data_IF_506574249744
#
_entry.id   IF_506574249744
#
_cell.length_a   1.000
_cell.length_b   1.000
_cell.length_c   1.000
_cell.angle_alpha   90.00
_cell.angle_beta   90.00
_cell.angle_gamma   90.00
#
_symmetry.space_group_name_H-M   'P 1'
#
loop_
_entity.id
_entity.type
_entity.pdbx_description
1 polymer ?
#
# COMPACT_ATOMS: atom_id res chain seq x y z
N UNK A 1 61.39 -27.24 29.35
CA UNK A 1 60.35 -27.30 28.85
C UNK A 1 59.42 -25.79 29.33
N UNK A 2 59.77 -24.73 28.38
CA UNK A 2 58.66 -23.76 28.30
C UNK A 2 57.54 -23.91 27.73
N UNK A 3 56.83 -23.52 28.15
CA UNK A 3 55.42 -23.01 27.45
C UNK A 3 54.83 -22.20 26.63
N UNK A 4 54.50 -22.25 25.52
CA UNK A 4 54.07 -20.55 24.72
C UNK A 4 52.41 -20.94 24.92
N UNK A 5 52.01 -20.15 25.03
CA UNK A 5 50.59 -19.46 25.76
C UNK A 5 50.28 -18.75 24.20
N UNK A 6 49.40 -19.31 23.48
CA UNK A 6 48.91 -18.87 22.12
C UNK A 6 47.44 -17.90 22.69
N UNK A 7 47.74 -16.87 22.46
CA UNK A 7 46.56 -15.78 22.83
C UNK A 7 45.51 -15.45 21.64
N UNK A 8 44.52 -16.34 21.52
CA UNK A 8 43.84 -15.62 20.76
C UNK A 8 43.31 -14.58 21.04
N UNK A 9 43.09 -13.51 20.46
CA UNK A 9 42.40 -12.46 19.83
C UNK A 9 41.16 -12.67 19.16
N UNK A 10 40.04 -12.46 20.32
CA UNK A 10 38.57 -12.35 19.63
C UNK A 10 38.23 -10.88 18.71
N UNK A 11 38.72 -11.04 17.81
CA UNK A 11 38.02 -9.74 16.67
C UNK A 11 36.57 -10.01 16.79
N UNK A 12 35.95 -9.15 17.92
CA UNK A 12 34.69 -8.45 17.91
C UNK A 12 34.24 -8.30 16.32
N UNK A 13 33.27 -8.97 15.76
CA UNK A 13 32.44 -8.77 14.58
C UNK A 13 31.73 -7.17 15.74
N UNK A 14 31.74 -5.83 14.97
CA UNK A 14 30.64 -5.62 15.16
C UNK A 14 29.94 -5.27 13.93
N UNK A 15 28.95 -5.56 14.51
CA UNK A 15 27.94 -6.05 13.16
C UNK A 15 27.43 -4.78 12.61
N UNK A 16 27.86 -4.34 12.06
CA UNK A 16 27.84 -2.90 11.36
C UNK A 16 26.33 -3.10 10.76
N UNK A 17 25.45 -2.09 10.94
CA UNK A 17 23.86 -1.72 10.55
C UNK A 17 23.81 -2.53 8.92
N UNK A 18 24.03 -3.68 8.36
CA UNK A 18 24.39 -3.51 7.35
C UNK A 18 22.81 -3.01 6.11
N UNK A 19 22.96 -2.29 4.84
CA UNK A 19 22.20 -2.07 4.37
C UNK A 19 20.77 -3.09 4.29
N UNK A 20 19.56 -2.56 4.10
CA UNK A 20 18.60 -3.54 3.91
C UNK A 20 18.41 -3.61 2.18
N UNK A 21 19.56 -4.46 1.56
CA UNK A 21 19.86 -4.47 0.22
C UNK A 21 20.13 -5.89 -0.16
N UNK A 22 18.91 -6.49 -1.22
CA UNK A 22 19.05 -8.09 -1.72
C UNK A 22 20.51 -8.23 -2.82
N UNK A 23 21.07 -9.07 -2.79
CA UNK A 23 22.12 -9.52 -3.80
C UNK A 23 22.16 -9.50 -4.95
N UNK A 24 20.48 -9.59 -4.76
CA UNK A 24 20.24 -9.75 -6.54
C UNK A 24 18.34 -10.64 -6.13
N UNK A 25 17.33 -9.75 -6.36
CA UNK A 25 15.67 -9.90 -6.24
C UNK A 25 16.15 -11.10 -7.29
N UNK A 26 16.29 -11.22 -8.41
CA UNK A 26 16.29 -13.21 -9.01
C UNK A 26 17.18 -13.83 -8.24
N UNK A 27 18.41 -13.40 -8.07
CA UNK A 27 19.03 -14.72 -6.97
C UNK A 27 18.23 -14.75 -6.22
N UNK A 28 17.49 -14.14 -5.08
CA UNK A 28 17.09 -14.78 -3.96
C UNK A 28 15.57 -15.29 -4.63
N UNK A 29 15.21 -14.92 -5.76
CA UNK A 29 13.84 -16.19 -6.25
C UNK A 29 14.41 -17.55 -5.85
N UNK A 30 15.67 -17.61 -6.74
CA UNK A 30 16.11 -19.14 -6.72
C UNK A 30 16.95 -19.34 -5.78
N UNK A 31 17.13 -18.37 -4.66
CA UNK A 31 17.62 -19.23 -3.36
C UNK A 31 16.15 -19.40 -2.74
N UNK A 32 15.08 -19.12 -2.92
CA UNK A 32 13.64 -19.47 -2.06
C UNK A 32 13.30 -20.83 -3.03
N UNK A 33 13.62 -20.77 -4.15
CA UNK A 33 12.75 -21.68 -5.07
C UNK A 33 13.50 -23.02 -4.96
N UNK A 34 15.14 -23.10 -4.34
CA UNK A 34 15.79 -24.18 -4.57
C UNK A 34 16.03 -24.66 -2.68
N UNK A 35 15.89 -23.68 -1.87
CA UNK A 35 15.54 -23.70 -0.10
C UNK A 35 14.16 -23.15 0.04
N UNK A 36 13.41 -23.92 -0.16
CA UNK A 36 12.19 -23.28 0.73
C UNK A 36 12.07 -22.27 2.36
N UNK A 37 13.18 -23.04 2.74
CA UNK A 37 13.28 -22.35 4.61
C UNK A 37 14.48 -21.19 4.18
N UNK A 38 14.60 -20.87 3.56
CA UNK A 38 15.90 -19.90 3.03
C UNK A 38 16.03 -19.11 4.13
N UNK A 39 14.14 -18.25 3.98
CA UNK A 39 14.33 -16.57 4.43
C UNK A 39 13.98 -16.85 6.02
N UNK A 40 14.38 -18.48 6.06
CA UNK A 40 14.10 -18.55 8.04
C UNK A 40 15.98 -18.94 8.40
N UNK A 41 16.81 -18.97 7.56
CA UNK A 41 17.92 -19.09 8.05
C UNK A 41 19.09 -17.65 8.40
N UNK A 42 19.75 -17.45 9.02
CA UNK A 42 20.84 -16.54 9.01
C UNK A 42 21.34 -15.78 7.88
N UNK A 43 21.26 -16.46 6.39
CA UNK A 43 21.88 -16.44 5.53
C UNK A 43 20.91 -15.47 4.64
N UNK A 44 19.86 -15.25 4.94
CA UNK A 44 19.05 -14.33 4.06
C UNK A 44 19.03 -13.33 4.97
N UNK A 45 19.49 -13.14 6.31
CA UNK A 45 19.35 -11.58 6.72
C UNK A 45 20.62 -10.65 5.84
N UNK A 46 21.11 -11.81 5.71
CA UNK A 46 22.47 -10.78 4.93
C UNK A 46 23.15 -10.90 3.66
N UNK A 47 21.95 -11.88 2.46
CA UNK A 47 21.93 -11.73 1.10
C UNK A 47 20.59 -11.23 0.65
N UNK A 48 19.72 -11.61 1.32
CA UNK A 48 18.29 -11.23 0.79
C UNK A 48 17.11 -10.60 2.10
N UNK A 49 17.72 -9.90 2.71
CA UNK A 49 16.81 -9.09 3.55
C UNK A 49 15.78 -8.55 3.10
N UNK A 50 15.74 -7.89 2.25
CA UNK A 50 14.61 -7.22 1.82
C UNK A 50 13.22 -7.92 1.46
N UNK A 51 14.22 -9.35 0.42
CA UNK A 51 13.49 -10.41 -0.62
C UNK A 51 12.61 -11.09 0.59
N UNK A 52 13.46 -11.39 1.67
CA UNK A 52 12.56 -12.28 3.05
C UNK A 52 11.87 -11.30 4.08
N UNK A 53 11.76 -10.44 3.72
CA UNK A 53 10.72 -9.09 5.05
C UNK A 53 11.75 -9.14 6.39
N UNK A 54 12.97 -9.23 6.42
CA UNK A 54 13.87 -9.38 7.29
C UNK A 54 14.40 -7.98 7.60
N UNK A 55 14.45 -6.86 7.09
CA UNK A 55 15.11 -5.49 6.97
C UNK A 55 14.37 -5.30 8.34
N UNK A 56 14.93 -4.39 9.43
CA UNK A 56 14.57 -3.58 10.52
C UNK A 56 14.96 -1.78 9.99
N UNK A 57 14.16 -1.17 10.72
CA UNK A 57 14.56 0.01 10.57
C UNK A 57 14.44 0.86 11.67
N UNK A 58 15.53 2.00 11.48
CA UNK A 58 16.07 2.96 12.31
C UNK A 58 15.30 4.34 11.54
N UNK A 59 14.35 4.89 12.94
CA UNK A 59 13.29 6.13 12.62
C UNK A 59 13.65 6.78 14.18
N UNK A 60 13.61 7.73 13.42
CA UNK A 60 13.71 9.14 14.52
C UNK A 60 12.15 8.94 15.55
N UNK A 61 12.57 8.88 16.56
CA UNK A 61 11.35 8.48 17.90
C UNK A 61 11.59 10.16 18.75
N UNK A 62 10.55 10.70 18.94
CA UNK A 62 10.37 11.88 19.72
C UNK A 62 8.86 12.44 20.03
N UNK A 63 8.58 12.58 21.02
CA UNK A 63 7.15 12.68 21.50
C UNK A 63 6.90 14.39 21.94
N UNK A 64 5.75 15.06 21.38
CA UNK A 64 5.13 16.45 21.41
C UNK A 64 6.35 17.32 21.03
N UNK A 65 6.74 17.82 19.88
CA UNK A 65 8.16 17.88 19.06
C UNK A 65 7.30 18.92 18.50
N UNK A 66 7.52 20.68 18.54
CA UNK A 66 6.95 21.53 17.39
C UNK A 66 7.44 21.54 16.06
N UNK A 67 8.53 20.95 15.58
CA UNK A 67 9.01 20.58 14.63
C UNK A 67 9.48 19.54 14.36
N UNK A 68 8.78 18.33 13.35
CA UNK A 68 9.62 16.96 12.99
C UNK A 68 11.50 17.10 13.16
N UNK A 69 11.86 17.91 12.47
CA UNK A 69 13.63 18.34 12.00
C UNK A 69 14.02 18.32 13.72
N UNK A 70 13.55 18.74 14.49
CA UNK A 70 14.09 19.07 15.74
C UNK A 70 14.01 18.01 16.96
N UNK A 71 13.87 16.88 16.36
CA UNK A 71 14.02 14.97 16.98
C UNK A 71 15.36 15.39 16.60
N UNK A 72 16.47 14.38 17.59
CA UNK A 72 17.76 14.50 17.86
C UNK A 72 17.98 12.72 18.16
N UNK A 73 16.41 11.83 18.54
CA UNK A 73 16.86 10.60 19.35
C UNK A 73 16.26 9.59 18.17
N UNK A 74 16.25 8.33 18.25
CA UNK A 74 15.99 7.60 17.44
C UNK A 74 15.63 6.17 18.14
N UNK A 75 15.37 5.31 17.34
CA UNK A 75 14.66 3.55 17.83
C UNK A 75 15.18 3.14 16.57
N UNK A 76 15.27 1.67 16.74
CA UNK A 76 15.52 0.49 16.16
C UNK A 76 13.40 -0.33 16.15
N UNK A 77 12.96 0.06 14.62
CA UNK A 77 11.65 -0.71 15.05
C UNK A 77 11.27 -1.72 14.43
N UNK A 78 12.15 -2.60 14.66
CA UNK A 78 12.49 -4.00 14.11
C UNK A 78 11.44 -4.34 12.70
N UNK A 79 11.41 -5.23 12.33
CA UNK A 79 10.92 -6.21 11.32
C UNK A 79 9.59 -5.51 10.59
N UNK A 80 9.16 -5.25 9.48
CA UNK A 80 7.53 -4.99 9.19
C UNK A 80 7.31 -3.69 9.24
N UNK A 81 8.04 -2.92 10.20
CA UNK A 81 7.44 -1.40 10.72
C UNK A 81 8.70 0.13 9.57
N UNK A 82 7.73 1.01 9.50
CA UNK A 82 7.96 1.75 8.36
C UNK A 82 8.18 3.09 9.98
N UNK A 83 9.35 4.44 9.28
CA UNK A 83 8.61 5.79 10.38
C UNK A 83 7.38 6.10 9.85
N UNK A 84 7.53 6.81 11.07
CA UNK A 84 6.23 7.94 10.85
C UNK A 84 6.20 9.24 11.24
N UNK A 85 5.70 10.17 10.82
CA UNK A 85 5.16 11.51 11.74
C UNK A 85 3.55 11.26 11.88
N UNK A 86 2.86 12.17 12.86
CA UNK A 86 1.86 12.65 13.32
C UNK A 86 1.62 13.47 13.69
N UNK A 87 0.29 14.29 13.39
CA UNK A 87 -0.15 15.70 13.82
C UNK A 87 -0.72 15.05 15.63
N UNK A 88 -0.63 15.63 16.45
CA UNK A 88 -0.93 15.99 17.98
C UNK A 88 -1.53 17.12 18.24
N UNK A 89 -2.58 17.71 19.03
CA UNK A 89 -3.02 18.31 19.49
C UNK A 89 -2.57 18.71 21.12
N UNK A 90 -1.97 19.62 21.61
CA UNK A 90 -1.70 19.73 23.11
C UNK A 90 -2.63 19.98 23.65
N UNK A 91 -2.82 19.52 24.72
CA UNK A 91 -3.99 20.31 25.79
C UNK A 91 -4.36 22.12 25.90
N UNK A 92 -3.17 22.83 25.23
CA UNK A 92 -3.07 24.32 25.06
C UNK A 92 -3.89 24.53 23.53
N UNK A 93 -4.45 23.22 22.60
CA UNK A 93 -4.62 23.44 21.26
C UNK A 93 -3.73 23.37 20.32
N UNK A 94 -2.04 23.55 20.45
CA UNK A 94 -1.31 24.14 19.71
C UNK A 94 -0.83 22.46 19.38
N UNK A 95 -0.42 22.31 18.20
CA UNK A 95 -0.51 21.38 17.27
C UNK A 95 1.25 20.62 17.16
N UNK A 96 1.42 19.82 17.87
CA UNK A 96 2.69 18.87 17.78
C UNK A 96 2.64 17.65 17.16
N UNK A 97 3.90 17.46 16.95
CA UNK A 97 4.10 16.13 16.12
C UNK A 97 4.99 15.05 17.02
N UNK A 98 4.35 13.55 16.74
CA UNK A 98 4.80 12.77 17.09
C UNK A 98 5.70 11.61 15.93
N UNK A 99 7.23 11.36 16.19
CA UNK A 99 7.62 10.64 15.59
C UNK A 99 7.94 9.19 15.89
N UNK A 100 8.11 8.22 15.37
CA UNK A 100 8.45 6.88 15.48
C UNK A 100 8.55 6.01 14.21
N UNK A 101 7.52 4.51 15.27
CA UNK A 101 7.84 3.70 14.38
C UNK A 101 6.23 3.39 14.23
N UNK A 102 5.54 2.96 12.81
CA UNK A 102 4.10 2.18 12.71
C UNK A 102 4.47 1.51 11.88
N UNK A 103 3.07 -0.13 12.11
CA UNK A 103 3.55 -1.13 11.46
C UNK A 103 3.25 -0.80 10.23
N UNK A 104 3.64 -1.39 9.13
CA UNK A 104 3.67 -1.09 7.34
C UNK A 104 1.91 -1.18 6.75
N UNK A 105 1.08 -1.91 7.51
CA UNK A 105 -0.03 -1.95 7.17
C UNK A 105 -0.69 -0.84 7.59
N UNK A 106 -0.49 0.13 8.30
CA UNK A 106 -1.11 1.49 8.46
C UNK A 106 -0.15 2.44 8.13
N UNK A 107 0.72 2.58 7.39
CA UNK A 107 1.35 3.52 6.53
C UNK A 107 0.75 2.84 5.18
N UNK A 108 0.00 1.93 4.62
CA UNK A 108 -0.76 1.64 3.47
C UNK A 108 -2.04 2.31 3.60
N UNK A 109 -3.07 3.02 4.82
CA UNK A 109 -4.24 3.01 4.89
C UNK A 109 -5.16 4.43 4.31
N UNK A 110 -3.69 5.27 3.60
CA UNK A 110 -3.89 6.58 3.05
C UNK A 110 -3.33 7.34 4.43
N UNK A 111 -3.82 9.09 4.04
CA UNK A 111 -2.93 10.04 5.08
C UNK A 111 -3.76 10.52 6.11
N UNK A 112 -4.70 10.09 6.27
CA UNK A 112 -6.05 9.93 7.44
C UNK A 112 -5.91 9.44 8.57
N UNK A 113 -5.54 9.85 9.88
CA UNK A 113 -5.53 8.66 10.95
C UNK A 113 -6.71 8.14 10.63
N UNK A 114 -6.64 7.21 11.01
CA UNK A 114 -8.05 5.57 11.22
C UNK A 114 -8.76 6.56 13.09
N UNK A 115 -9.84 6.59 12.33
CA UNK A 115 -10.96 7.04 13.52
C UNK A 115 -11.43 6.48 14.53
N UNK A 116 -11.11 6.67 15.91
CA UNK A 116 -11.97 5.78 16.78
C UNK A 116 -13.18 6.32 17.11
N UNK A 117 -14.11 5.56 16.22
CA UNK A 117 -15.59 5.78 16.68
C UNK A 117 -16.41 5.78 14.89
N UNK A 118 -15.58 4.80 14.03
CA UNK A 118 -17.21 4.93 13.08
C UNK A 118 -18.41 4.06 13.81
N UNK A 119 -19.44 4.86 14.14
CA UNK A 119 -20.43 4.58 14.84
C UNK A 119 -21.21 5.95 14.56
N UNK A 120 -22.58 5.56 13.51
CA UNK A 120 -23.26 6.90 13.53
C UNK A 120 -23.13 8.17 12.36
N UNK A 121 -23.60 7.82 11.69
CA UNK A 121 -23.74 9.32 10.45
C UNK A 121 -24.79 9.75 11.04
N UNK A 122 -25.01 10.66 11.99
CA UNK A 122 -26.62 11.39 12.14
C UNK A 122 -26.44 12.56 11.10
N UNK A 123 -27.07 12.41 10.07
CA UNK A 123 -27.18 13.49 9.01
C UNK A 123 -27.90 14.77 9.60
N UNK A 124 -26.91 16.03 9.88
CA UNK A 124 -27.63 17.20 9.91
C UNK A 124 -26.79 18.39 10.78
N UNK A 125 -25.20 18.67 11.03
CA UNK A 125 -25.05 19.60 11.55
C UNK A 125 -23.91 19.72 10.88
N UNK A 126 -23.54 21.17 10.07
CA UNK A 126 -22.61 21.85 9.65
C UNK A 126 -21.75 21.73 10.96
N UNK A 127 -20.76 21.11 10.57
CA UNK A 127 -19.67 21.55 11.53
C UNK A 127 -18.25 22.60 11.11
N UNK A 128 -18.14 22.94 12.27
CA UNK A 128 -16.91 24.38 11.69
C UNK A 128 -15.68 23.46 11.51
N UNK A 129 -14.98 23.61 10.25
CA UNK A 129 -13.44 23.29 9.79
C UNK A 129 -13.09 22.30 10.80
N UNK A 130 -13.13 21.22 11.21
CA UNK A 130 -11.94 20.67 11.96
C UNK A 130 -10.85 20.05 10.85
N UNK A 131 -9.67 20.62 10.55
CA UNK A 131 -8.84 20.06 10.23
C UNK A 131 -8.47 18.54 10.37
N UNK A 132 -8.45 17.55 9.49
CA UNK A 132 -8.48 16.18 9.55
C UNK A 132 -6.73 16.39 10.54
N UNK A 133 -6.63 15.96 11.44
CA UNK A 133 -5.21 15.80 11.57
C UNK A 133 -4.35 14.62 10.57
N UNK A 134 -3.04 14.88 9.88
CA UNK A 134 -2.44 14.18 9.67
C UNK A 134 -1.15 13.48 9.74
N UNK A 135 -0.90 12.25 8.82
CA UNK A 135 0.83 11.91 9.24
C UNK A 135 0.60 11.23 7.76
N UNK A 136 2.12 11.21 8.06
CA UNK A 136 3.18 10.33 7.12
C UNK A 136 3.98 9.71 7.02
N UNK A 137 4.26 8.40 6.24
CA UNK A 137 5.10 7.80 7.01
C UNK A 137 6.23 7.52 5.35
N UNK A 138 7.32 6.92 5.71
CA UNK A 138 8.31 6.80 4.82
C UNK A 138 9.30 5.45 5.49
N UNK A 139 9.92 4.78 4.13
CA UNK A 139 10.72 3.70 4.03
C UNK A 139 12.12 4.02 3.88
N UNK A 140 13.07 4.99 4.29
CA UNK A 140 14.07 5.47 4.36
C UNK A 140 14.46 5.54 6.02
N UNK A 141 16.12 4.88 6.35
CA UNK A 141 16.19 5.08 7.64
C UNK A 141 16.58 6.60 7.84
N UNK A 142 15.44 6.72 9.45
CA UNK A 142 15.93 8.07 9.96
C UNK A 142 15.20 9.03 8.80
N UNK A 143 13.62 8.90 8.04
CA UNK A 143 13.34 9.54 6.88
C UNK A 143 11.74 10.34 7.53
N UNK A 144 11.76 10.49 8.89
CA UNK A 144 10.56 11.14 8.76
C UNK A 144 10.94 12.16 10.29
N UNK A 145 11.61 13.36 9.53
CA UNK A 145 12.21 14.17 9.94
C UNK A 145 11.68 15.09 9.28
N UNK A 146 10.36 15.34 8.76
CA UNK A 146 9.65 15.95 7.83
C UNK A 146 8.46 16.47 8.22
N UNK A 147 7.67 17.65 7.78
CA UNK A 147 6.24 17.41 7.92
C UNK A 147 5.36 16.10 7.61
N UNK A 148 4.25 16.11 7.73
CA UNK A 148 3.93 14.61 6.88
C UNK A 148 3.47 15.21 5.34
N UNK A 149 3.24 16.23 5.26
CA UNK A 149 2.65 16.28 4.09
C UNK A 149 3.91 16.97 3.16
N UNK A 150 5.04 16.75 3.40
CA UNK A 150 6.51 16.18 2.61
C UNK A 150 6.60 14.78 2.44
N UNK A 151 5.85 13.61 3.06
CA UNK A 151 5.86 12.27 3.21
C UNK A 151 5.75 11.48 1.68
N UNK A 152 4.07 12.77 1.95
CA UNK A 152 3.46 11.91 0.96
C UNK A 152 4.33 11.85 -0.49
N UNK A 153 3.91 11.35 -1.68
CA UNK A 153 4.51 11.07 -2.85
C UNK A 153 4.03 12.45 -3.42
N UNK A 154 4.54 13.31 -4.17
CA UNK A 154 3.81 14.52 -4.70
C UNK A 154 4.29 14.32 -6.55
N UNK A 155 4.87 12.82 -6.85
CA UNK A 155 5.19 12.92 -8.64
C UNK A 155 5.21 11.24 -8.76
N UNK A 156 4.57 10.90 -9.81
CA UNK A 156 4.35 9.53 -10.13
C UNK A 156 5.90 8.84 -10.25
N UNK A 157 6.06 7.96 -9.66
CA UNK A 157 7.35 6.88 -9.85
C UNK A 157 7.69 6.29 -11.05
N UNK A 158 8.70 6.52 -11.24
CA UNK A 158 9.34 5.88 -12.66
C UNK A 158 8.58 4.45 -13.09
N UNK A 159 8.33 4.14 -14.09
CA UNK A 159 7.45 3.00 -15.01
C UNK A 159 5.90 2.84 -14.54
N UNK A 160 5.26 4.22 -13.78
CA UNK A 160 3.84 4.00 -14.10
C UNK A 160 3.34 4.90 -14.51
N UNK A 161 2.28 5.37 -14.84
CA UNK A 161 1.28 5.66 -16.37
C UNK A 161 0.74 7.05 -15.41
N UNK A 162 0.85 8.13 -16.02
CA UNK A 162 0.89 9.63 -15.22
C UNK A 162 -0.80 10.02 -15.80
N UNK A 163 -1.82 10.13 -15.23
CA UNK A 163 -3.38 10.91 -15.08
C UNK A 163 -3.31 11.94 -14.34
N UNK A 164 -3.53 13.05 -15.07
CA UNK A 164 -4.42 14.35 -14.48
C UNK A 164 -4.95 15.49 -15.40
N UNK A 165 -5.88 15.68 -14.85
CA UNK A 165 -7.24 16.59 -15.44
C UNK A 165 -7.56 17.75 -14.16
N UNK A 166 -5.95 18.30 -13.65
CA UNK A 166 -6.93 19.43 -12.51
C UNK A 166 -7.52 19.49 -11.33
N UNK A 167 -8.22 17.84 -11.28
CA UNK A 167 -8.83 18.25 -10.25
C UNK A 167 -8.44 16.83 -9.36
N UNK A 168 -7.91 15.69 -10.57
CA UNK A 168 -6.93 14.49 -9.43
C UNK A 168 -5.76 14.15 -10.02
N UNK A 169 -4.35 13.36 -9.71
CA UNK A 169 -3.78 13.07 -10.04
C UNK A 169 -3.32 11.96 -9.20
N UNK A 170 -3.21 11.28 -10.79
CA UNK A 170 -3.06 9.27 -10.32
C UNK A 170 -1.92 8.70 -11.51
N UNK A 171 -1.03 7.97 -10.51
CA UNK A 171 -0.21 7.17 -11.13
C UNK A 171 -0.62 5.71 -11.42
N UNK A 172 -0.82 5.28 -12.21
CA UNK A 172 -1.58 3.71 -12.53
C UNK A 172 -0.39 2.84 -13.05
N UNK A 173 -0.36 1.77 -12.68
CA UNK A 173 0.45 0.73 -12.94
C UNK A 173 -0.04 -0.77 -13.03
N UNK A 174 0.62 -2.04 -13.69
CA UNK A 174 -0.43 -3.41 -13.54
C UNK A 174 0.79 -4.22 -13.35
N UNK A 175 -0.11 -5.46 -12.73
CA UNK A 175 0.55 -6.17 -12.04
C UNK A 175 -0.19 -7.46 -12.55
N UNK A 176 0.89 -8.08 -13.29
CA UNK A 176 0.24 -9.03 -14.51
C UNK A 176 0.18 -10.81 -13.69
N UNK A 177 0.51 -10.79 -12.37
CA UNK A 177 0.82 -11.69 -11.91
C UNK A 177 -0.77 -12.07 -10.73
N UNK A 178 -1.69 -13.15 -11.47
CA UNK A 178 -3.21 -13.57 -10.53
C UNK A 178 -2.96 -13.58 -9.04
N UNK A 179 -3.85 -13.02 -8.48
CA UNK A 179 -4.06 -13.30 -7.24
C UNK A 179 -5.80 -12.86 -7.29
N UNK A 180 -5.77 -13.41 -6.10
CA UNK A 180 -7.11 -12.45 -5.04
C UNK A 180 -6.82 -11.21 -5.01
N UNK A 181 -8.60 -10.74 -4.56
CA UNK A 181 -8.12 -8.80 -4.78
C UNK A 181 -7.80 -8.26 -3.67
N UNK A 182 -7.55 -8.97 -2.28
CA UNK A 182 -7.26 -9.05 -0.80
C UNK A 182 -5.52 -8.85 -1.26
N UNK A 183 -4.59 -10.37 -1.74
CA UNK A 183 -3.61 -10.24 -2.12
C UNK A 183 -2.90 -9.20 -3.60
N UNK A 184 -3.86 -8.87 -3.89
CA UNK A 184 -3.71 -7.70 -5.07
C UNK A 184 -3.21 -6.21 -4.69
N UNK A 185 -4.12 -6.37 -3.67
CA UNK A 185 -4.14 -4.65 -2.63
C UNK A 185 -2.80 -4.81 -2.20
N UNK A 186 -2.48 -5.93 -1.30
CA UNK A 186 -1.44 -6.33 -0.76
C UNK A 186 -0.15 -6.23 -2.03
N UNK A 187 0.42 -6.53 -2.92
CA UNK A 187 0.95 -6.46 -4.07
C UNK A 187 1.09 -5.09 -4.59
N UNK A 188 0.15 -4.19 -4.60
CA UNK A 188 0.28 -2.73 -5.56
C UNK A 188 0.86 -2.28 -4.05
N UNK A 189 0.70 -2.44 -3.05
CA UNK A 189 0.99 -1.73 -1.80
C UNK A 189 2.64 -1.73 -1.41
N UNK A 190 2.95 -2.87 -1.96
CA UNK A 190 4.51 -3.71 -1.81
C UNK A 190 5.44 -3.25 -2.77
N UNK A 191 4.91 -3.05 -4.07
CA UNK A 191 5.29 -2.64 -5.42
C UNK A 191 5.50 -0.85 -5.35
N UNK A 192 4.84 -0.07 -4.84
CA UNK A 192 5.35 0.94 -4.49
C UNK A 192 4.00 1.87 -3.37
N UNK A 193 5.11 2.57 -2.70
CA UNK A 193 4.44 3.33 -1.35
C UNK A 193 3.37 3.79 -2.23
N UNK A 194 2.10 4.23 -1.57
CA UNK A 194 0.50 4.63 -1.62
C UNK A 194 0.26 3.94 -2.76
N UNK A 195 0.97 2.98 -3.11
CA UNK A 195 -0.08 1.91 -4.27
C UNK A 195 -1.28 1.10 -3.48
N UNK A 196 -2.30 1.37 -4.34
CA UNK A 196 -3.54 0.60 -3.53
C UNK A 196 -3.98 0.33 -5.46
N UNK A 197 -5.41 -0.61 -4.82
CA UNK A 197 -5.69 -1.35 -6.51
C UNK A 197 -6.39 0.28 -6.72
N UNK A 198 -6.70 0.19 -8.09
CA UNK A 198 -7.03 1.09 -8.88
C UNK A 198 -7.77 2.44 -8.28
N UNK A 199 -7.78 3.46 -7.94
CA UNK A 199 -8.57 4.25 -8.32
C UNK A 199 -8.92 4.92 -9.76
N UNK A 200 -10.48 4.78 -9.72
CA UNK A 200 -10.81 5.24 -11.15
C UNK A 200 -11.76 6.39 -10.86
N UNK A 201 -11.77 7.68 -11.02
CA UNK A 201 -12.31 9.06 -10.74
C UNK A 201 -13.47 9.27 -11.94
N UNK A 202 -12.91 9.38 -13.23
CA UNK A 202 -14.02 9.95 -14.30
C UNK A 202 -13.72 8.55 -15.49
N UNK A 203 -14.63 8.83 -16.42
CA UNK A 203 -14.29 8.61 -18.06
C UNK A 203 -13.34 8.62 -19.09
N UNK A 204 -12.49 10.08 -18.43
CA UNK A 204 -11.42 10.56 -19.22
C UNK A 204 -10.32 9.22 -18.19
N UNK A 205 -10.13 9.52 -16.59
CA UNK A 205 -9.22 8.47 -16.42
C UNK A 205 -9.70 6.83 -17.29
N UNK A 206 -10.66 6.11 -17.17
CA UNK A 206 -10.62 5.24 -17.37
C UNK A 206 -10.50 4.75 -18.97
N UNK A 207 -10.90 5.65 -19.96
CA UNK A 207 -10.28 5.73 -21.46
C UNK A 207 -8.95 5.81 -21.32
N UNK A 208 -7.93 7.30 -20.37
CA UNK A 208 -6.84 6.78 -20.50
C UNK A 208 -5.68 5.49 -19.93
N UNK A 209 -6.43 4.87 -18.69
CA UNK A 209 -5.65 3.52 -18.55
C UNK A 209 -6.27 2.17 -19.46
N UNK A 210 -7.59 2.32 -20.25
CA UNK A 210 -8.16 1.27 -21.80
C UNK A 210 -6.65 2.01 -22.75
N UNK A 211 -6.44 2.92 -22.97
CA UNK A 211 -5.17 3.60 -24.23
C UNK A 211 -3.79 3.09 -23.72
N UNK A 212 -3.42 3.37 -22.50
CA UNK A 212 -2.07 2.95 -22.28
C UNK A 212 -2.03 1.78 -21.36
N UNK A 213 -2.77 0.99 -21.58
CA UNK A 213 -2.57 -0.49 -21.16
C UNK A 213 -3.14 -1.67 -22.01
N UNK A 214 -4.33 -0.88 -23.09
CA UNK A 214 -4.77 -1.95 -23.38
C UNK A 214 -4.34 -3.08 -24.18
N UNK A 215 -3.28 -2.48 -25.00
CA UNK A 215 -1.91 -3.51 -25.25
C UNK A 215 -1.42 -4.45 -23.93
N UNK A 216 -0.59 -4.52 -23.09
CA UNK A 216 -0.84 -4.95 -21.91
C UNK A 216 -2.21 -6.42 -21.47
N UNK A 217 -3.35 -5.72 -21.72
CA UNK A 217 -4.46 -6.82 -21.45
C UNK A 217 -5.03 -7.86 -22.45
N UNK A 218 -4.28 -7.57 -23.37
CA UNK A 218 -4.84 -8.41 -24.70
C UNK A 218 -3.90 -9.73 -24.15
N UNK A 219 -3.08 -10.45 -23.08
CA UNK A 219 -2.48 -11.05 -22.62
C UNK A 219 -3.81 -11.81 -21.28
N UNK A 220 -4.67 -10.91 -21.15
CA UNK A 220 -5.09 -10.93 -19.73
C UNK A 220 -6.46 -12.05 -20.06
N UNK A 221 -6.54 -13.21 -19.30
CA UNK A 221 -8.06 -14.07 -19.48
C UNK A 221 -8.81 -14.39 -18.49
N UNK A 222 -8.44 -13.94 -17.38
CA UNK A 222 -8.71 -13.60 -15.58
C UNK A 222 -9.28 -12.40 -15.52
N UNK A 223 -8.97 -11.35 -16.05
CA UNK A 223 -9.72 -9.99 -15.73
C UNK A 223 -8.64 -9.40 -14.72
N UNK A 224 -8.97 -8.13 -14.67
CA UNK A 224 -7.89 -7.30 -13.82
C UNK A 224 -8.74 -6.24 -12.61
N UNK A 225 -8.69 -6.42 -11.37
CA UNK A 225 -8.91 -6.10 -10.42
C UNK A 225 -8.79 -4.51 -10.25
N UNK A 226 -10.00 -4.08 -9.78
CA UNK A 226 -9.26 -2.59 -9.35
C UNK A 226 -10.08 -2.36 -8.09
N UNK A 227 -9.67 -1.00 -7.59
CA UNK A 227 -10.15 -0.81 -6.02
C UNK A 227 -11.60 -0.11 -6.16
N UNK A 228 -12.77 -0.91 -6.37
CA UNK A 228 -13.77 -0.34 -6.63
C UNK A 228 -14.31 -2.07 -5.75
N UNK A 229 -15.59 -1.69 -4.29
CA UNK A 229 -15.63 -2.71 -3.82
C UNK A 229 -17.00 -2.46 -3.03
N UNK A 230 -18.04 -3.34 -2.97
CA UNK A 230 -19.54 -3.43 -2.28
C UNK A 230 -19.21 -3.93 -0.70
N UNK A 231 -18.27 -4.43 -0.55
CA UNK A 231 -18.15 -5.64 0.99
C UNK A 231 -19.10 -5.73 2.01
N UNK A 232 -18.56 -3.86 2.46
CA UNK A 232 -19.76 -3.66 3.72
C UNK A 232 -21.52 -3.57 3.39
N UNK A 233 -21.57 -3.10 2.63
CA UNK A 233 -22.84 -3.12 2.13
C UNK A 233 -23.09 -3.37 0.42
N UNK A 234 -24.13 -3.95 -0.13
CA UNK A 234 -24.32 -4.57 -1.35
C UNK A 234 -24.88 -3.72 -1.92
N UNK A 235 -24.29 -3.18 -3.16
CA UNK A 235 -24.89 -2.13 -4.42
C UNK A 235 -24.02 -0.77 -4.07
N UNK A 236 -23.45 -0.78 -2.63
CA UNK A 236 -22.92 0.43 -1.98
C UNK A 236 -21.32 0.75 -2.35
N UNK A 237 -21.18 0.71 -4.04
CA UNK A 237 -19.72 0.65 -3.85
C UNK A 237 -18.93 2.02 -3.73
N UNK A 238 -18.03 1.54 -2.89
CA UNK A 238 -16.45 2.67 -2.29
C UNK A 238 -15.31 1.82 -3.05
N UNK A 239 -14.50 3.40 -2.92
CA UNK A 239 -12.69 3.07 -3.06
C UNK A 239 -11.99 2.34 -2.12
N UNK A 240 -10.85 2.11 -2.57
CA UNK A 240 -10.17 1.66 -1.56
C UNK A 240 -9.84 2.58 -0.17
N UNK A 241 -10.38 3.72 0.10
CA UNK A 241 -10.22 4.58 1.26
C UNK A 241 -11.72 4.78 1.52
N UNK A 242 -12.81 4.11 1.66
CA UNK A 242 -13.97 3.66 1.99
C UNK A 242 -14.93 5.18 1.12
N UNK A 243 -14.40 5.85 0.80
CA UNK A 243 -14.95 6.94 -0.13
C UNK A 243 -16.09 6.84 -0.91
N UNK A 244 -17.62 6.85 -1.02
CA UNK A 244 -18.50 6.42 -2.17
C UNK A 244 -17.42 6.48 -3.50
N UNK A 245 -17.40 5.49 -4.47
CA UNK A 245 -16.98 5.90 -5.91
C UNK A 245 -18.43 6.53 -6.41
N UNK A 246 -17.43 7.18 -7.57
CA UNK A 246 -18.29 8.23 -8.19
C UNK A 246 -18.53 7.88 -9.78
N UNK A 247 -17.84 7.42 -9.88
CA UNK A 247 -17.84 7.09 -11.57
C UNK A 247 -18.06 5.18 -11.63
N UNK A 248 -18.68 4.90 -12.91
CA UNK A 248 -18.96 3.09 -12.87
C UNK A 248 -18.54 3.20 -14.86
N UNK A 249 -17.87 2.46 -15.01
CA UNK A 249 -18.16 1.91 -16.96
C UNK A 249 -18.37 -0.01 -16.41
N UNK A 250 -19.85 0.00 -15.90
CA UNK A 250 -20.33 -1.50 -15.74
C UNK A 250 -20.52 -2.27 -17.16
N UNK A 251 -19.87 -3.43 -17.08
CA UNK A 251 -20.25 -3.85 -18.82
C UNK A 251 -22.06 -4.34 -18.80
N UNK A 252 -22.66 -4.66 -19.96
CA UNK A 252 -23.92 -4.95 -19.70
C UNK A 252 -24.50 -6.32 -19.07
N UNK A 253 -25.58 -5.82 -18.41
CA UNK A 253 -25.94 -6.93 -17.26
C UNK A 253 -25.03 -7.11 -15.79
N UNK A 254 -24.77 -5.93 -15.58
CA UNK A 254 -23.56 -5.80 -14.37
C UNK A 254 -24.13 -4.80 -13.64
N UNK A 255 -23.62 -4.32 -12.33
CA UNK A 255 -23.13 -5.58 -11.61
C UNK A 255 -24.77 -6.60 -11.20
N UNK A 256 -24.21 -7.76 -10.78
CA UNK A 256 -24.88 -9.23 -11.01
C UNK A 256 -25.16 -10.15 -9.75
N UNK A 257 -24.42 -9.52 -9.04
CA UNK A 257 -24.36 -10.03 -7.48
C UNK A 257 -25.84 -11.22 -7.73
N UNK A 258 -25.34 -12.23 -7.13
CA UNK A 258 -26.52 -12.81 -7.09
C UNK A 258 -27.92 -12.97 -5.96
N UNK A 259 -28.80 -12.86 -5.80
CA UNK A 259 -29.92 -12.03 -4.51
C UNK A 259 -29.49 -12.89 -3.59
N UNK A 260 -29.30 -11.60 -2.04
CA UNK A 260 -28.98 -12.28 -1.43
C UNK A 260 -29.71 -13.20 -0.20
N UNK A 261 -31.08 -13.52 -0.99
CA UNK A 261 -31.70 -14.12 -0.25
C UNK A 261 -31.76 -15.63 -0.91
N UNK A 262 -31.16 -16.16 -1.88
CA UNK A 262 -30.86 -17.10 -3.01
C UNK A 262 -30.08 -18.71 -1.99
N UNK A 263 -30.60 -19.61 -1.41
CA UNK A 263 -29.73 -20.61 -0.46
C UNK A 263 -29.08 -21.31 -1.61
N UNK A 264 -29.08 -21.42 -3.07
CA UNK A 264 -28.13 -21.67 -4.14
C UNK A 264 -27.31 -20.39 -4.43
N UNK A 265 -26.99 -19.33 -4.05
CA UNK A 265 -26.14 -18.23 -3.85
C UNK A 265 -24.80 -18.48 -4.61
N UNK A 266 -24.33 -17.70 -5.70
CA UNK A 266 -23.39 -18.09 -5.92
C UNK A 266 -22.54 -16.93 -4.55
N UNK A 267 -20.55 -17.08 -4.46
CA UNK A 267 -20.07 -16.37 -3.61
C UNK A 267 -20.43 -14.96 -4.25
N UNK A 268 -20.66 -14.15 -2.70
CA UNK A 268 -20.87 -12.92 -3.02
C UNK A 268 -19.83 -11.98 -3.66
N UNK A 269 -20.45 -11.15 -5.01
CA UNK A 269 -19.23 -10.75 -5.55
C UNK A 269 -19.07 -9.41 -5.37
N UNK A 270 -18.36 -9.25 -4.37
CA UNK A 270 -18.26 -8.01 -3.73
C UNK A 270 -16.67 -6.77 -4.31
N UNK A 271 -16.48 -7.36 -5.43
CA UNK A 271 -14.95 -7.13 -5.79
C UNK A 271 -14.97 -6.68 -7.19
N UNK A 272 -14.76 -5.13 -7.93
CA UNK A 272 -14.87 -5.34 -8.99
C UNK A 272 -13.38 -5.43 -9.89
N UNK A 273 -13.43 -6.06 -11.13
CA UNK A 273 -12.31 -6.36 -12.18
C UNK A 273 -12.73 -5.87 -13.36
N UNK A 274 -12.04 -5.28 -14.34
CA UNK A 274 -12.16 -4.87 -15.73
C UNK A 274 -11.85 -6.27 -16.23
N UNK A 275 -13.27 -6.54 -17.17
CA UNK A 275 -13.34 -7.38 -18.25
C UNK A 275 -11.95 -7.76 -18.86
N UNK A 276 -10.97 -9.21 -19.74
CA UNK A 276 -10.27 -8.60 -20.22
C UNK A 276 -11.14 -9.23 -21.67
N UNK A 277 -10.51 -8.22 -23.19
CA UNK A 277 -10.55 -8.16 -24.44
C UNK A 277 -11.84 -8.72 -24.77
N UNK A 278 -13.22 -8.28 -24.69
CA UNK A 278 -14.26 -8.55 -25.38
C UNK A 278 -14.69 -7.54 -26.21
N UNK A 279 -15.89 -7.78 -26.64
CA UNK A 279 -16.51 -6.26 -27.66
C UNK A 279 -17.23 -5.34 -27.01
N UNK A 280 -16.93 -5.01 -25.65
CA UNK A 280 -17.32 -3.85 -24.72
C UNK A 280 -15.94 -3.69 -24.03
N UNK A 281 -14.77 -3.88 -24.45
CA UNK A 281 -13.79 -2.65 -24.09
C UNK A 281 -13.12 -2.61 -22.77
N UNK A 282 -13.07 -3.85 -21.98
CA UNK A 282 -12.57 -3.66 -20.88
C UNK A 282 -13.36 -2.70 -20.04
N UNK A 283 -14.56 -3.22 -20.43
CA UNK A 283 -15.66 -2.76 -19.26
C UNK A 283 -15.90 -3.31 -17.38
N UNK A 284 -16.43 -3.03 -16.90
CA UNK A 284 -16.27 -3.45 -15.51
C UNK A 284 -17.35 -4.69 -14.89
N UNK A 285 -17.09 -5.51 -14.06
CA UNK A 285 -17.59 -6.80 -13.52
C UNK A 285 -17.29 -6.81 -11.86
N UNK A 286 -18.41 -7.22 -11.07
CA UNK A 286 -18.63 -7.53 -10.04
C UNK A 286 -18.14 -9.04 -9.95
N UNK A 287 -17.55 -9.04 -8.82
CA UNK A 287 -17.05 -10.73 -9.09
C UNK A 287 -16.41 -11.27 -7.76
N UNK A 288 -16.29 -12.58 -7.15
CA UNK A 288 -16.26 -13.07 -5.76
C UNK A 288 -14.44 -12.36 -6.07
N UNK A 289 -14.42 -12.09 -4.38
CA UNK A 289 -12.75 -11.73 -3.99
C UNK A 289 -11.70 -12.13 -4.26
N UNK A 290 -12.10 -14.09 -4.00
CA UNK A 290 -11.59 -14.95 -3.89
C UNK A 290 -10.93 -15.43 -5.24
N UNK A 291 -11.41 -15.33 -6.34
CA UNK A 291 -11.23 -15.08 -7.66
C UNK A 291 -9.94 -14.77 -8.02
N UNK A 292 -9.24 -15.50 -8.81
CA UNK A 292 -7.53 -14.89 -9.43
C UNK A 292 -7.35 -14.18 -10.43
N UNK A 293 -7.34 -12.82 -10.45
CA UNK A 293 -6.79 -12.14 -11.54
C UNK A 293 -5.85 -11.17 -11.37
N UNK A 294 -5.41 -10.74 -12.29
CA UNK A 294 -4.49 -9.20 -12.45
C UNK A 294 -4.95 -8.35 -11.49
N UNK A 295 -3.86 -7.40 -11.29
CA UNK A 295 -4.32 -6.24 -10.33
C UNK A 295 -3.77 -4.92 -11.24
N UNK A 296 -4.75 -3.79 -11.37
CA UNK A 296 -4.89 -2.54 -11.87
C UNK A 296 -4.32 -1.73 -10.50
N UNK A 297 -3.28 -1.22 -10.52
CA UNK A 297 -2.97 -0.51 -9.39
C UNK A 297 -2.95 0.96 -9.41
N UNK A 298 -3.09 1.61 -8.48
CA UNK A 298 -2.57 3.55 -8.76
C UNK A 298 -1.95 3.71 -7.29
N UNK A 299 -1.45 4.91 -7.44
CA UNK A 299 -0.50 5.92 -6.51
C UNK A 299 -1.65 7.38 -6.66
N UNK A 300 -2.62 7.39 -5.73
CA UNK A 300 -3.32 8.66 -6.02
C UNK A 300 -2.55 10.20 -4.80
N UNK A 301 -1.73 10.93 -5.63
CA UNK A 301 -0.85 11.97 -5.52
C UNK A 301 -1.81 12.76 -5.31
N UNK A 302 -3.10 13.27 -5.80
CA UNK A 302 -4.43 14.06 -4.91
C UNK A 302 -6.36 13.23 -5.80
N UNK A 303 -6.62 13.44 -4.50
CA UNK A 303 -7.87 12.85 -5.16
C UNK A 303 -9.14 13.99 -4.71
#
# INVERSE_FOLDING_TARGET
MLGAAVFLSALGVTAAAGSCNDISTDACRLLVAASPNFCTTPSAQTECPAFCGLCTRTCYHCNEVNDPSTCTTSVNCGVGKECIVAETIGDDFIYHYNLGCADKSYCTSGTDLPHPGSGSSVVGKRSPSKRNLQYGCCDADLCNNKMPAELTPTTCPTGTQEFKDGLVHVCYFLLKQERNADDGAKACANQFRGGNLAYIPSRAADNFIKSSFGSEFSGDHSGTFIGVFDKEHELSFVDTDGSPQIFFDWRHGQPNDPNVNDPNREPAQDCVRMFPIDGEHYTWQDKPCEQLAWSLCSINIHK
#
